data_IF_782478274818
#
_entry.id   IF_782478274818
#
_cell.length_a   1.000
_cell.length_b   1.000
_cell.length_c   1.000
_cell.angle_alpha   90.00
_cell.angle_beta   90.00
_cell.angle_gamma   90.00
#
_symmetry.space_group_name_H-M   'P 1'
#
loop_
_entity.id
_entity.type
_entity.pdbx_description
1 polymer ?
#
# COMPACT_ATOMS: atom_id res chain seq x y z
N UNK A 1 10.67 -4.83 -25.08
CA UNK A 1 10.81 -4.69 -23.33
C UNK A 1 10.18 -6.18 -22.90
N UNK A 2 10.67 -7.60 -23.18
CA UNK A 2 9.34 -8.53 -22.83
C UNK A 2 8.90 -8.33 -21.11
N UNK A 3 7.68 -9.31 -20.74
CA UNK A 3 7.06 -9.22 -19.96
C UNK A 3 7.86 -9.55 -18.49
N UNK A 4 8.39 -10.82 -18.89
CA UNK A 4 9.29 -11.15 -17.68
C UNK A 4 10.37 -10.07 -17.51
N UNK A 5 11.12 -9.55 -18.11
CA UNK A 5 12.01 -8.69 -17.99
C UNK A 5 11.15 -7.25 -16.98
N UNK A 6 9.74 -6.97 -17.19
CA UNK A 6 9.60 -6.09 -16.34
C UNK A 6 8.65 -6.28 -14.82
N UNK A 7 8.37 -8.27 -14.72
CA UNK A 7 7.98 -8.60 -14.22
C UNK A 7 8.99 -8.70 -12.81
N UNK A 8 10.38 -9.28 -13.40
CA UNK A 8 11.77 -9.23 -12.59
C UNK A 8 12.30 -8.15 -12.26
N UNK A 9 11.93 -6.99 -12.93
CA UNK A 9 12.57 -5.77 -12.09
C UNK A 9 11.63 -5.43 -11.17
N UNK A 10 10.50 -5.45 -10.88
CA UNK A 10 9.38 -5.59 -9.87
C UNK A 10 9.73 -6.47 -8.79
N UNK A 11 10.01 -7.26 -8.82
CA UNK A 11 10.56 -8.26 -7.54
C UNK A 11 11.54 -7.87 -7.31
N UNK A 12 12.14 -7.15 -7.95
CA UNK A 12 13.86 -6.61 -7.13
C UNK A 12 13.54 -5.81 -6.11
N UNK A 13 12.39 -4.89 -6.33
CA UNK A 13 12.37 -3.93 -5.30
C UNK A 13 12.21 -4.24 -4.07
N UNK A 14 12.64 -3.05 -3.08
CA UNK A 14 12.27 -3.68 -1.66
C UNK A 14 11.95 -2.72 -1.10
N UNK A 15 11.63 -2.86 0.19
CA UNK A 15 11.45 -1.99 1.27
C UNK A 15 12.10 -1.31 1.85
N UNK A 16 12.66 -0.17 1.67
CA UNK A 16 13.71 0.43 2.64
C UNK A 16 13.65 0.34 3.97
N UNK A 17 14.89 1.09 4.72
CA UNK A 17 14.30 0.87 5.91
C UNK A 17 13.52 2.23 6.86
N UNK A 18 13.49 3.09 5.92
CA UNK A 18 12.42 4.40 6.32
C UNK A 18 10.99 4.13 6.21
N UNK A 19 10.69 3.39 4.90
CA UNK A 19 9.36 2.75 4.64
C UNK A 19 9.01 1.72 5.54
N UNK A 20 9.92 0.55 6.00
CA UNK A 20 9.62 -0.39 7.02
C UNK A 20 9.56 0.12 8.61
N UNK A 21 10.19 1.23 9.13
CA UNK A 21 9.77 1.84 9.69
C UNK A 21 8.37 2.86 10.09
N UNK A 22 8.05 3.00 8.82
CA UNK A 22 6.83 3.53 9.08
C UNK A 22 5.63 2.31 9.04
N UNK A 23 5.74 1.77 8.26
CA UNK A 23 5.38 0.19 8.63
C UNK A 23 4.80 -0.30 9.59
N UNK A 24 6.01 -0.07 10.41
CA UNK A 24 5.91 -0.59 11.73
C UNK A 24 5.49 0.28 12.95
N UNK A 25 5.35 1.41 12.60
CA UNK A 25 5.03 2.05 13.19
C UNK A 25 3.26 2.26 13.36
N UNK A 26 3.32 1.89 12.11
CA UNK A 26 1.35 1.80 12.09
C UNK A 26 0.83 0.42 12.38
N UNK A 27 1.65 -0.56 11.87
CA UNK A 27 1.24 -2.42 12.55
C UNK A 27 1.39 -2.10 14.09
N UNK A 28 2.22 -1.58 14.85
CA UNK A 28 1.78 -1.86 16.18
C UNK A 28 0.81 -1.11 16.58
N UNK A 29 0.42 -0.01 16.20
CA UNK A 29 -0.92 0.61 16.30
C UNK A 29 -1.92 -0.54 16.30
N UNK A 30 -2.03 -0.89 15.16
CA UNK A 30 -3.11 -1.96 14.91
C UNK A 30 -2.54 -2.56 13.47
N UNK A 31 -2.90 -3.97 13.38
CA UNK A 31 -2.75 -4.97 12.36
C UNK A 31 -3.92 -5.02 11.83
N UNK A 32 -4.88 -3.92 12.07
CA UNK A 32 -6.33 -4.28 11.15
C UNK A 32 -6.40 -2.78 10.34
N UNK A 33 -6.62 -2.72 9.27
CA UNK A 33 -6.36 -1.66 7.96
C UNK A 33 -7.76 -1.85 7.03
N UNK A 34 -9.01 -1.18 7.48
CA UNK A 34 -9.78 -0.97 6.56
C UNK A 34 -9.14 -0.35 5.36
N UNK A 35 -9.84 -0.48 4.30
CA UNK A 35 -9.89 0.39 2.74
C UNK A 35 -10.84 1.52 2.91
N UNK A 36 -10.23 2.37 2.18
CA UNK A 36 -10.90 3.60 2.47
C UNK A 36 -11.81 4.13 2.29
N UNK A 37 -12.67 3.60 0.96
CA UNK A 37 -14.17 3.94 -0.15
C UNK A 37 -14.91 2.77 0.96
N UNK A 38 -14.59 1.88 0.95
CA UNK A 38 -15.32 0.25 1.26
C UNK A 38 -15.25 -0.04 2.98
N UNK A 39 -14.71 0.46 3.55
CA UNK A 39 -14.49 -0.46 4.94
C UNK A 39 -13.73 -1.88 4.85
N UNK A 40 -13.66 -1.76 4.26
CA UNK A 40 -13.19 -3.46 3.82
C UNK A 40 -11.92 -4.10 4.71
N UNK A 41 -12.05 -4.81 5.56
CA UNK A 41 -10.68 -4.94 6.84
C UNK A 41 -9.86 -6.08 6.09
N UNK A 42 -8.73 -5.45 6.24
CA UNK A 42 -7.65 -5.98 6.07
C UNK A 42 -6.69 -5.81 7.05
N UNK A 43 -6.53 -7.64 7.43
CA UNK A 43 -5.23 -7.85 8.84
C UNK A 43 -3.93 -8.08 7.99
N UNK A 44 -3.04 -6.89 8.60
CA UNK A 44 -1.52 -7.22 8.44
C UNK A 44 -0.90 -8.14 9.40
N UNK A 45 -0.46 -9.91 8.47
CA UNK A 45 0.12 -10.66 9.80
C UNK A 45 1.42 -10.77 9.63
N UNK A 46 2.40 -10.31 8.75
CA UNK A 46 3.73 -9.98 8.63
C UNK A 46 4.11 -9.41 7.54
N UNK A 47 5.58 -8.37 8.27
CA UNK A 47 5.92 -7.46 6.58
C UNK A 47 7.56 -7.63 6.78
N UNK A 48 8.15 -7.72 5.16
CA UNK A 48 9.59 -7.44 5.46
C UNK A 48 9.88 -6.42 4.23
N UNK A 49 11.14 -6.20 3.56
CA UNK A 49 11.51 -6.10 2.89
C UNK A 49 10.98 -6.85 1.64
N UNK A 50 10.77 -7.76 1.19
CA UNK A 50 9.51 -8.22 0.16
C UNK A 50 8.16 -7.56 0.01
N UNK A 51 7.47 -6.92 1.00
CA UNK A 51 6.32 -6.45 1.00
C UNK A 51 5.74 -6.35 2.77
N UNK A 52 4.56 -6.67 2.83
CA UNK A 52 3.54 -7.00 3.54
C UNK A 52 2.47 -8.05 2.98
N UNK A 53 2.39 -8.97 4.28
CA UNK A 53 1.27 -10.16 3.82
C UNK A 53 0.08 -9.68 4.25
N UNK A 54 -1.17 -9.77 4.09
CA UNK A 54 -2.15 -9.58 3.79
C UNK A 54 -3.59 -10.44 3.85
N UNK A 55 -4.15 -10.32 4.84
CA UNK A 55 -5.63 -11.06 5.38
C UNK A 55 -6.55 -10.10 4.92
N UNK A 56 -7.42 -10.89 3.99
CA UNK A 56 -8.84 -10.31 3.56
C UNK A 56 -10.02 -11.16 4.49
N UNK A 57 -11.23 -10.08 4.32
CA UNK A 57 -12.47 -11.56 4.85
C UNK A 57 -12.89 -12.39 3.59
N UNK A 58 -12.35 -12.35 2.40
CA UNK A 58 -12.41 -13.14 1.53
C UNK A 58 -11.15 -14.27 1.45
N UNK A 59 -10.11 -13.83 2.27
CA UNK A 59 -9.06 -15.17 2.19
C UNK A 59 -9.46 -15.94 3.40
N UNK A 60 -9.75 -15.05 4.44
CA UNK A 60 -9.97 -16.21 5.70
C UNK A 60 -11.60 -16.95 5.70
N UNK A 61 -12.66 -16.54 4.65
CA UNK A 61 -13.44 -17.11 4.40
C UNK A 61 -12.92 -18.39 3.60
N UNK A 62 -12.05 -18.25 2.70
CA UNK A 62 -11.56 -19.28 1.71
C UNK A 62 -10.86 -19.76 2.26
N UNK A 63 -10.20 -20.20 3.79
CA UNK A 63 -8.92 -20.21 4.11
C UNK A 63 -7.80 -20.88 3.52
N UNK A 64 -7.36 -19.27 2.07
CA UNK A 64 -6.58 -19.09 1.43
C UNK A 64 -5.07 -18.73 1.95
N UNK A 65 -5.28 -18.13 3.16
CA UNK A 65 -3.91 -17.37 4.11
C UNK A 65 -3.79 -15.78 3.70
N UNK A 66 -2.48 -14.98 3.87
CA UNK A 66 -2.57 -13.97 4.01
C UNK A 66 -1.53 -14.02 2.48
N UNK A 67 -2.37 -12.78 1.73
CA UNK A 67 -1.28 -12.85 0.35
C UNK A 67 -0.43 -11.55 0.44
N UNK A 68 0.90 -11.55 0.03
CA UNK A 68 1.51 -10.87 -0.43
C UNK A 68 1.10 -9.35 -1.32
N UNK A 69 1.41 -7.97 -0.58
CA UNK A 69 1.67 -6.93 -1.24
C UNK A 69 2.66 -7.27 -1.75
N UNK A 70 3.11 -6.79 -2.42
CA UNK A 70 4.69 -6.99 -2.88
C UNK A 70 5.22 -5.22 -2.86
N UNK A 71 6.55 -5.28 -2.12
CA UNK A 71 7.57 -3.42 -1.95
C UNK A 71 7.23 -3.16 -3.56
N UNK A 72 7.58 -3.01 -4.61
CA UNK A 72 7.35 -2.09 -5.34
C UNK A 72 5.85 -1.65 -5.44
N UNK A 73 5.10 -2.14 -5.45
CA UNK A 73 3.53 -1.97 -5.14
C UNK A 73 3.45 -0.13 -4.13
N UNK A 74 4.07 -0.83 -2.69
CA UNK A 74 4.01 0.30 -1.54
C UNK A 74 5.42 1.17 -2.39
N UNK A 75 6.25 1.03 -2.79
CA UNK A 75 7.39 2.18 -3.32
C UNK A 75 6.90 2.99 -4.44
N UNK A 76 5.85 2.78 -4.90
CA UNK A 76 6.40 3.52 -6.29
C UNK A 76 4.76 4.28 -5.99
N UNK A 77 3.84 3.92 -5.71
CA UNK A 77 2.63 4.90 -4.17
C UNK A 77 3.40 5.33 -3.88
N UNK A 78 4.59 5.27 -2.51
CA UNK A 78 5.14 6.20 -1.94
C UNK A 78 5.60 7.30 -2.66
N UNK A 79 6.78 6.96 -3.49
CA UNK A 79 7.75 8.03 -4.15
C UNK A 79 6.54 8.97 -5.33
N UNK A 80 5.66 8.59 -5.86
CA UNK A 80 4.69 8.75 -6.59
C UNK A 80 3.89 10.19 -5.65
N UNK A 81 3.61 9.78 -4.34
CA UNK A 81 3.02 10.55 -3.28
C UNK A 81 3.91 11.77 -3.02
N UNK A 82 4.88 11.75 -3.15
CA UNK A 82 6.00 12.32 -2.76
C UNK A 82 6.58 13.27 -3.55
N UNK A 83 6.44 12.84 -4.88
CA UNK A 83 6.72 13.53 -5.72
C UNK A 83 5.71 14.75 -6.06
N UNK A 84 4.63 14.26 -6.45
CA UNK A 84 3.38 15.16 -6.56
C UNK A 84 2.76 15.71 -5.71
N UNK A 85 3.43 15.70 -4.24
CA UNK A 85 2.23 15.76 -3.24
C UNK A 85 0.88 15.10 -3.08
N UNK A 86 0.18 14.76 -4.29
CA UNK A 86 -0.88 14.17 -4.18
C UNK A 86 -0.71 12.17 -5.05
N UNK A 87 -1.59 11.87 -4.67
CA UNK A 87 -2.00 10.39 -4.67
C UNK A 87 -3.31 9.45 -5.45
N UNK A 88 -4.20 9.42 -6.02
CA UNK A 88 -5.20 9.07 -6.62
C UNK A 88 -5.37 7.40 -6.45
N UNK A 89 -6.27 6.82 -5.94
CA UNK A 89 -6.82 5.38 -5.93
C UNK A 89 -6.89 5.01 -7.60
N UNK A 90 -7.26 5.84 -8.21
CA UNK A 90 -7.90 5.77 -9.82
C UNK A 90 -6.07 5.51 -10.92
N UNK A 91 -5.46 6.80 -10.25
CA UNK A 91 -3.64 6.78 -10.83
C UNK A 91 -3.11 5.44 -10.69
N UNK A 92 -3.62 4.67 -9.39
CA UNK A 92 -2.18 3.96 -8.67
C UNK A 92 -2.75 2.53 -9.64
N UNK A 93 -4.07 2.03 -9.82
CA UNK A 93 -4.62 0.88 -10.28
C UNK A 93 -4.66 1.08 -12.11
N UNK A 94 -5.03 2.43 -12.70
CA UNK A 94 -5.45 2.63 -14.08
C UNK A 94 -3.57 2.78 -14.66
N UNK A 95 -3.14 3.63 -14.45
CA UNK A 95 -1.82 4.18 -14.73
C UNK A 95 -0.41 3.38 -14.39
N UNK A 96 -0.51 3.04 -12.93
CA UNK A 96 0.57 2.59 -12.64
C UNK A 96 0.47 1.23 -12.30
N UNK A 97 -0.61 0.60 -12.46
CA UNK A 97 -1.20 -0.89 -12.61
C UNK A 97 -0.89 -1.45 -11.21
N UNK A 98 -1.04 -0.91 -10.09
CA UNK A 98 -0.91 -1.28 -8.87
C UNK A 98 -2.46 -2.19 -8.59
N UNK A 99 -2.39 -3.43 -8.59
CA UNK A 99 -3.54 -4.80 -8.29
C UNK A 99 -4.37 -4.44 -6.79
N UNK A 100 -3.05 -4.30 -5.99
CA UNK A 100 -3.38 -3.96 -4.39
C UNK A 100 -4.10 -2.46 -4.22
N UNK A 101 -3.99 -1.58 -5.12
CA UNK A 101 -4.61 -0.28 -4.89
C UNK A 101 -4.90 0.08 -3.60
N UNK A 102 -6.03 -0.25 -3.57
CA UNK A 102 -7.31 0.00 -2.10
C UNK A 102 -6.39 0.20 -0.93
N UNK A 103 -5.22 -1.54 -0.71
CA UNK A 103 -4.92 -1.60 0.44
C UNK A 103 -3.79 -0.84 0.45
N UNK A 104 -3.27 -0.43 -0.65
CA UNK A 104 -1.88 0.69 -0.51
C UNK A 104 -2.50 1.89 -0.16
N UNK A 105 -2.97 2.62 -0.37
CA UNK A 105 -3.84 3.54 -0.38
C UNK A 105 -4.13 3.45 1.16
N UNK A 106 -4.75 2.81 1.83
CA UNK A 106 -4.99 2.58 2.99
C UNK A 106 -3.84 2.75 3.76
N UNK A 107 -3.34 1.65 3.54
CA UNK A 107 -1.44 2.20 4.20
C UNK A 107 -1.14 2.90 4.45
N UNK A 108 -0.93 3.58 3.26
CA UNK A 108 -0.46 5.21 2.86
C UNK A 108 -0.90 6.55 4.18
N UNK A 109 -2.32 5.92 4.00
CA UNK A 109 -2.94 6.78 4.81
C UNK A 109 -2.66 6.78 6.37
N UNK A 110 -2.10 5.88 7.10
CA UNK A 110 -1.85 5.73 8.13
C UNK A 110 -0.54 6.73 8.62
N UNK A 111 0.22 6.81 7.57
CA UNK A 111 1.49 7.65 7.56
C UNK A 111 1.57 9.16 8.31
N UNK A 112 1.91 9.43 9.64
CA UNK A 112 1.81 10.92 9.69
C UNK A 112 2.32 11.57 9.41
N UNK A 113 2.41 11.89 8.09
CA UNK A 113 2.79 12.63 6.93
C UNK A 113 1.85 12.66 5.88
N UNK A 114 0.71 12.00 5.95
CA UNK A 114 -0.58 11.92 4.89
C UNK A 114 -1.75 11.99 5.77
N UNK A 115 -2.46 12.67 5.10
CA UNK A 115 -4.05 12.71 4.82
C UNK A 115 -4.54 12.38 3.61
N UNK A 116 -6.02 12.23 4.16
CA UNK A 116 -6.92 11.33 3.01
C UNK A 116 -7.94 12.68 2.90
N UNK A 117 -7.82 13.42 1.49
CA UNK A 117 -8.57 14.35 1.40
C UNK A 117 -9.53 14.03 0.43
N UNK A 118 -10.32 12.82 0.19
CA UNK A 118 -11.44 11.94 -0.45
C UNK A 118 -11.35 10.80 -0.21
N UNK A 119 -12.84 10.16 0.51
CA UNK A 119 -12.45 8.33 0.15
C UNK A 119 -13.13 7.67 -0.85
N UNK A 120 -13.83 8.43 -1.84
CA UNK A 120 -14.86 7.85 -3.28
C UNK A 120 -14.58 9.24 -4.19
N UNK A 121 -13.40 8.64 -5.23
CA UNK A 121 -12.46 7.65 -5.11
C UNK A 121 -11.00 8.17 -4.22
N UNK A 122 -10.55 7.13 -3.48
CA UNK A 122 -9.48 7.31 -2.83
C UNK A 122 -8.42 8.81 -2.78
N UNK A 123 -8.54 9.75 -2.41
CA UNK A 123 -7.51 10.32 -2.80
C UNK A 123 -6.81 10.81 -1.42
N UNK A 124 -5.65 10.45 -1.74
CA UNK A 124 -4.05 11.21 -0.62
C UNK A 124 -3.46 12.21 -0.59
N UNK A 125 -3.06 13.34 0.24
CA UNK A 125 -2.03 14.14 0.30
C UNK A 125 -0.65 14.22 1.08
N UNK A 126 -0.03 14.50 0.81
CA UNK A 126 1.60 14.35 1.84
C UNK A 126 1.10 15.52 2.09
N UNK A 127 1.28 16.01 3.71
CA UNK A 127 1.11 17.22 4.48
C UNK A 127 2.93 17.32 4.75
N UNK A 128 3.87 18.23 4.50
CA UNK A 128 5.21 18.52 4.97
C UNK A 128 4.41 19.56 5.93
N UNK A 129 5.11 18.70 7.15
CA UNK A 129 4.98 19.71 8.11
C UNK A 129 6.21 20.54 8.08
N UNK A 130 5.76 21.73 8.44
CA UNK A 130 6.73 22.89 8.19
C UNK A 130 7.03 23.43 9.61
#
# INVERSE_FOLDING_TARGET
>A
MSREARLSRKSAVKLDDDLLERITEVVTGSDVIETLSNKRTNWVTSFDHMGVWVETERSRAHAAGPHLVPAWMIVVAWEQLCKNGTLSHIELLNDLKVMRSAFVCALLAQFPDVVVVQDRPAVLERTINR
#
